data_IF_419239341343
#
_entry.id   IF_419239341343
#
_cell.length_a   1.000
_cell.length_b   1.000
_cell.length_c   1.000
_cell.angle_alpha   90.00
_cell.angle_beta   90.00
_cell.angle_gamma   90.00
#
_symmetry.space_group_name_H-M   'P 1'
#
loop_
_entity.id
_entity.type
_entity.pdbx_description
1 polymer ?
#
# COMPACT_ATOMS: atom_id res chain seq x y z
N UNK A 1 -3.06 -25.35 -22.35
CA UNK A 1 -4.21 -24.18 -21.08
C UNK A 1 -2.94 -24.28 -20.02
N UNK A 2 -1.88 -23.82 -20.16
CA UNK A 2 -1.17 -23.33 -18.29
C UNK A 2 -0.15 -21.64 -18.28
N UNK A 3 -1.01 -20.96 -19.40
CA UNK A 3 -0.48 -19.11 -19.32
C UNK A 3 -0.88 -18.78 -18.32
N UNK A 4 -1.99 -19.30 -17.14
CA UNK A 4 -2.12 -18.20 -16.00
C UNK A 4 -1.89 -18.40 -14.43
N UNK A 5 -0.68 -18.71 -15.01
CA UNK A 5 0.22 -19.22 -13.26
C UNK A 5 1.12 -17.99 -12.88
N UNK A 6 1.83 -17.37 -14.05
CA UNK A 6 3.13 -17.06 -14.26
C UNK A 6 3.09 -15.73 -13.76
N UNK A 7 1.30 -14.85 -14.14
CA UNK A 7 1.37 -13.28 -13.88
C UNK A 7 1.32 -12.79 -12.82
N UNK A 8 0.60 -13.99 -11.75
CA UNK A 8 -0.03 -13.54 -10.52
C UNK A 8 1.23 -13.27 -9.41
N UNK A 9 2.51 -14.17 -9.79
CA UNK A 9 3.51 -13.98 -8.90
C UNK A 9 4.58 -12.48 -9.36
N UNK A 10 4.40 -12.07 -10.54
CA UNK A 10 5.28 -10.85 -10.75
C UNK A 10 4.83 -9.74 -10.16
N UNK A 11 3.14 -9.60 -10.28
CA UNK A 11 2.42 -8.65 -9.56
C UNK A 11 2.82 -8.85 -8.39
N UNK A 12 2.89 -9.68 -7.17
CA UNK A 12 2.86 -9.83 -6.18
C UNK A 12 4.35 -9.20 -5.54
N UNK A 13 5.13 -9.49 -6.54
CA UNK A 13 6.68 -9.07 -6.38
C UNK A 13 7.02 -8.13 -6.57
N UNK A 14 6.14 -6.99 -7.64
CA UNK A 14 6.43 -5.78 -7.68
C UNK A 14 6.19 -4.72 -6.80
N UNK A 15 4.27 -5.05 -6.56
CA UNK A 15 4.27 -4.62 -5.15
C UNK A 15 4.95 -4.80 -3.53
N UNK A 16 5.35 -5.66 -3.50
CA UNK A 16 6.46 -6.18 -2.46
C UNK A 16 7.60 -5.11 -2.52
N UNK A 17 8.27 -5.03 -3.57
CA UNK A 17 9.51 -4.22 -3.77
C UNK A 17 9.02 -2.39 -3.49
N UNK A 18 7.57 -2.42 -3.87
CA UNK A 18 7.21 -0.68 -3.91
C UNK A 18 7.10 -0.73 -2.28
N UNK A 19 6.61 -1.85 -1.79
CA UNK A 19 6.50 -1.39 -0.22
C UNK A 19 7.49 -1.79 0.56
N UNK A 20 8.77 -2.21 0.12
CA UNK A 20 9.88 -1.95 1.11
C UNK A 20 10.80 -0.33 0.63
N UNK A 21 10.34 -0.77 0.02
CA UNK A 21 11.00 0.74 -0.62
C UNK A 21 10.51 1.82 0.24
N UNK A 22 9.26 2.16 0.00
CA UNK A 22 8.01 3.22 0.97
C UNK A 22 8.29 2.83 2.39
N UNK A 23 8.47 1.58 2.78
CA UNK A 23 8.39 1.46 4.27
C UNK A 23 9.58 1.38 4.84
N UNK A 24 10.68 0.96 4.45
CA UNK A 24 12.11 1.39 4.89
C UNK A 24 13.23 2.25 4.70
N UNK A 25 13.34 2.69 3.14
CA UNK A 25 14.22 3.68 2.30
C UNK A 25 14.15 5.19 2.91
N UNK A 26 13.37 5.43 2.35
CA UNK A 26 12.50 6.89 2.46
C UNK A 26 12.32 7.11 3.80
N UNK A 27 11.96 6.83 4.98
CA UNK A 27 11.32 6.86 6.01
C UNK A 27 13.04 6.87 7.17
N UNK A 28 13.91 6.25 6.91
CA UNK A 28 15.02 5.51 7.05
C UNK A 28 16.25 7.61 6.45
N UNK A 29 15.92 7.51 5.38
CA UNK A 29 16.66 8.76 4.99
C UNK A 29 15.88 10.15 5.80
N UNK A 30 14.87 9.88 6.17
CA UNK A 30 13.95 10.99 6.67
C UNK A 30 14.19 11.23 7.91
N UNK A 31 14.34 10.33 8.62
CA UNK A 31 14.75 10.21 9.72
C UNK A 31 16.33 10.58 10.43
N UNK A 32 17.25 10.23 9.59
CA UNK A 32 18.61 10.70 9.61
C UNK A 32 18.92 12.00 9.32
N UNK A 33 17.70 12.60 8.32
CA UNK A 33 18.03 13.86 8.03
C UNK A 33 17.37 14.69 9.24
N UNK A 34 16.48 14.33 9.89
CA UNK A 34 15.68 14.85 10.79
C UNK A 34 16.64 15.37 12.10
N UNK A 35 17.44 13.84 12.53
CA UNK A 35 18.55 13.52 13.28
C UNK A 35 19.80 14.79 13.30
N UNK A 36 20.50 14.95 12.11
CA UNK A 36 21.56 15.31 11.72
C UNK A 36 21.49 16.83 11.72
N UNK A 37 20.78 17.31 11.22
CA UNK A 37 20.23 18.66 10.65
C UNK A 37 19.83 19.32 11.51
N UNK A 38 19.19 18.48 13.64
CA UNK A 38 18.63 19.04 14.43
C UNK A 38 19.62 19.95 15.49
N UNK A 39 21.11 19.20 15.56
CA UNK A 39 22.12 20.40 16.26
C UNK A 39 22.56 21.47 15.18
N UNK A 40 22.93 21.07 14.03
CA UNK A 40 23.58 22.41 13.17
C UNK A 40 22.97 23.42 12.49
N UNK A 41 21.72 23.39 12.72
CA UNK A 41 20.67 23.98 12.06
C UNK A 41 19.37 24.17 13.16
N UNK A 42 19.18 24.76 13.96
CA UNK A 42 17.93 24.93 14.58
C UNK A 42 16.47 25.26 13.87
N UNK A 43 16.09 24.27 13.31
CA UNK A 43 14.75 23.96 12.65
C UNK A 43 13.99 24.04 13.24
N UNK A 44 12.60 25.02 12.29
CA UNK A 44 11.04 24.80 13.40
C UNK A 44 11.44 23.37 13.61
N UNK A 45 10.87 23.21 14.98
CA UNK A 45 10.95 21.81 15.48
C UNK A 45 9.46 20.91 14.79
N UNK A 46 8.38 21.44 14.30
CA UNK A 46 7.49 20.76 13.53
C UNK A 46 7.44 20.77 12.57
N UNK A 47 8.65 20.61 11.34
CA UNK A 47 8.89 20.35 10.42
C UNK A 47 10.00 18.52 10.51
N UNK A 48 10.82 18.95 11.72
CA UNK A 48 11.22 17.78 12.41
C UNK A 48 10.28 16.36 13.22
N UNK A 49 9.65 17.02 13.94
CA UNK A 49 8.74 16.19 14.28
C UNK A 49 7.21 15.55 13.29
N UNK A 50 7.36 16.43 11.87
CA UNK A 50 6.50 15.53 10.70
C UNK A 50 7.06 14.47 10.28
N UNK A 51 9.00 14.71 9.82
CA UNK A 51 9.34 13.51 9.33
C UNK A 51 9.61 12.52 11.11
N UNK A 52 10.12 12.61 11.72
CA UNK A 52 9.63 11.24 12.92
C UNK A 52 8.62 10.79 12.53
N UNK A 53 7.23 11.49 12.91
CA UNK A 53 6.14 10.50 12.80
C UNK A 53 5.87 10.18 11.75
N UNK A 54 5.97 10.87 10.68
CA UNK A 54 5.78 10.31 9.39
C UNK A 54 7.06 8.61 9.05
N UNK A 55 8.08 8.66 9.76
CA UNK A 55 8.70 7.81 9.42
C UNK A 55 8.64 6.84 10.27
N UNK A 56 7.61 6.73 11.81
CA UNK A 56 7.55 5.87 12.39
C UNK A 56 5.88 5.01 12.51
N UNK A 57 5.36 5.86 11.39
CA UNK A 57 3.80 5.42 10.90
C UNK A 57 4.25 4.66 9.58
N UNK A 58 4.93 4.84 8.45
CA UNK A 58 5.76 3.98 7.48
C UNK A 58 5.97 2.82 8.18
N UNK A 59 6.67 3.17 8.53
CA UNK A 59 7.71 1.46 9.44
C UNK A 59 6.46 0.48 10.09
N UNK A 60 5.85 1.52 10.84
CA UNK A 60 4.28 0.62 11.40
C UNK A 60 3.44 -0.07 10.43
N UNK A 61 3.49 0.54 9.64
CA UNK A 61 2.45 0.00 8.31
C UNK A 61 3.66 -0.96 7.62
N UNK A 62 5.04 -0.60 7.32
CA UNK A 62 5.83 -2.32 7.14
C UNK A 62 5.53 -3.35 7.75
N UNK A 63 5.60 -2.95 8.44
CA UNK A 63 6.01 -4.35 9.72
C UNK A 63 4.87 -5.01 9.96
N UNK A 64 3.13 -4.08 10.07
CA UNK A 64 1.96 -4.85 10.00
C UNK A 64 1.50 -5.26 8.34
N UNK A 65 2.01 -5.27 7.52
CA UNK A 65 1.87 -5.60 6.38
C UNK A 65 2.48 -6.97 6.02
N UNK A 66 4.16 -6.80 6.51
CA UNK A 66 4.81 -8.02 6.60
C UNK A 66 4.23 -9.51 7.38
N UNK A 67 3.64 -8.73 9.32
CA UNK A 67 3.30 -9.85 9.60
C UNK A 67 1.88 -10.28 9.59
N UNK A 68 1.01 -9.53 9.08
CA UNK A 68 0.03 -9.94 8.57
C UNK A 68 -0.09 -11.03 7.09
N UNK A 69 0.78 -10.51 6.34
CA UNK A 69 1.28 -11.85 5.13
C UNK A 69 1.99 -12.44 5.55
N UNK A 70 2.94 -13.08 6.95
CA UNK A 70 3.28 -13.97 7.25
C UNK A 70 2.21 -14.91 8.12
N UNK A 71 1.50 -14.47 8.44
CA UNK A 71 -0.19 -14.80 9.72
C UNK A 71 -0.64 -15.47 8.49
N UNK A 72 -1.39 -14.89 7.43
CA UNK A 72 -2.36 -15.69 6.70
C UNK A 72 -1.18 -17.14 5.86
N UNK A 73 -0.02 -16.55 5.23
CA UNK A 73 0.17 -17.43 4.60
C UNK A 73 0.94 -18.85 6.08
N UNK A 74 0.96 -18.91 7.12
CA UNK A 74 1.21 -19.35 7.69
C UNK A 74 -0.69 -20.34 8.37
N UNK A 75 -1.18 -19.68 7.93
CA UNK A 75 -2.88 -19.66 8.38
C UNK A 75 -3.40 -21.25 7.73
N UNK A 76 -2.34 -21.13 6.18
CA UNK A 76 -2.69 -22.68 5.64
C UNK A 76 -2.15 -23.72 6.15
N UNK A 77 -1.82 -23.48 6.89
CA UNK A 77 -0.52 -24.64 7.31
C UNK A 77 -1.05 -25.51 8.76
N UNK A 78 -1.75 -24.87 9.96
CA UNK A 78 -2.05 -25.66 11.27
C UNK A 78 -3.62 -25.22 11.89
N UNK A 79 -4.06 -24.02 11.83
CA UNK A 79 -4.87 -23.68 13.13
C UNK A 79 -6.56 -23.03 12.42
N UNK A 80 -6.52 -23.34 11.13
CA UNK A 80 -7.75 -22.83 10.35
C UNK A 80 -9.29 -23.29 10.60
N UNK A 81 -9.41 -24.02 11.44
CA UNK A 81 -10.72 -25.04 11.62
C UNK A 81 -11.58 -24.49 12.97
N UNK A 82 -11.56 -23.52 13.47
CA UNK A 82 -12.32 -23.17 14.16
C UNK A 82 -12.63 -21.43 14.85
N UNK A 83 -11.78 -20.30 14.34
CA UNK A 83 -11.80 -19.02 14.16
C UNK A 83 -13.01 -18.05 13.27
N UNK A 84 -13.95 -17.88 13.31
CA UNK A 84 -15.56 -17.32 12.18
C UNK A 84 -14.19 -16.24 11.32
N UNK A 85 -13.81 -17.15 9.99
CA UNK A 85 -13.08 -16.76 8.62
C UNK A 85 -13.52 -15.17 8.89
N UNK A 86 -14.66 -15.06 8.49
CA UNK A 86 -15.03 -13.41 7.89
C UNK A 86 -14.42 -12.27 9.31
N UNK A 87 -14.76 -12.48 10.14
CA UNK A 87 -14.40 -11.58 11.42
C UNK A 87 -12.84 -11.03 11.33
N UNK A 88 -12.44 -12.30 11.15
CA UNK A 88 -11.18 -11.83 11.15
C UNK A 88 -10.12 -10.95 9.91
N UNK A 89 -10.78 -11.62 9.00
CA UNK A 89 -10.29 -11.03 7.44
C UNK A 89 -11.09 -9.30 7.15
N UNK A 90 -12.10 -9.34 8.42
CA UNK A 90 -12.93 -8.00 7.82
C UNK A 90 -11.94 -6.54 9.01
N UNK A 91 -11.28 -7.60 10.51
CA UNK A 91 -11.06 -7.02 11.07
C UNK A 91 -9.29 -6.12 10.63
N UNK A 92 -8.74 -7.04 9.63
CA UNK A 92 -7.40 -6.95 9.02
C UNK A 92 -7.62 -6.05 7.87
N UNK A 93 -8.57 -5.78 7.45
CA UNK A 93 -9.13 -4.89 6.33
C UNK A 93 -9.25 -3.57 6.99
N UNK A 94 -9.96 -3.41 7.85
CA UNK A 94 -10.46 -2.24 8.54
C UNK A 94 -8.94 -1.57 9.10
N UNK A 95 -8.01 -2.30 10.11
CA UNK A 95 -7.04 -2.01 10.25
C UNK A 95 -5.82 -1.30 9.28
N UNK A 96 -6.07 -2.00 7.81
CA UNK A 96 -5.37 -1.53 6.85
C UNK A 96 -5.83 -0.51 6.25
N UNK A 97 -7.02 -0.13 6.26
CA UNK A 97 -8.40 1.07 5.97
C UNK A 97 -7.35 1.99 6.72
N UNK A 98 -7.85 1.84 8.09
CA UNK A 98 -7.74 3.25 8.97
C UNK A 98 -5.77 3.43 8.97
N UNK A 99 -4.61 2.78 8.66
CA UNK A 99 -3.54 3.25 9.00
C UNK A 99 -3.22 4.22 6.85
N UNK A 100 -4.24 3.27 6.25
CA UNK A 100 -3.88 4.44 4.63
C UNK A 100 -4.54 5.32 5.11
N UNK A 101 -5.64 6.06 5.64
CA UNK A 101 -6.26 6.99 6.05
C UNK A 101 -5.66 7.62 6.85
N UNK A 102 -4.62 7.19 7.84
CA UNK A 102 -3.80 8.23 8.92
C UNK A 102 -3.22 8.55 7.86
N UNK A 103 -2.25 7.88 6.86
CA UNK A 103 -0.84 8.69 6.23
C UNK A 103 -1.39 9.57 5.53
N UNK A 104 -2.79 9.27 4.37
CA UNK A 104 -3.26 10.57 3.59
C UNK A 104 -3.51 11.56 4.32
N UNK A 105 -4.06 11.50 4.93
CA UNK A 105 -4.29 12.57 6.77
C UNK A 105 -3.19 13.46 7.03
N UNK A 106 -2.45 12.64 7.00
CA UNK A 106 -0.79 12.77 7.79
C UNK A 106 0.26 13.50 6.23
N UNK A 107 0.32 13.19 5.29
CA UNK A 107 0.74 13.89 4.16
C UNK A 107 0.16 14.83 3.40
N UNK A 108 -1.16 15.36 4.16
CA UNK A 108 -1.82 16.44 3.77
C UNK A 108 -1.40 17.57 4.59
N UNK A 109 -1.37 17.14 5.96
CA UNK A 109 -1.10 18.17 7.06
C UNK A 109 0.60 18.18 6.70
N UNK A 110 1.16 17.37 6.67
CA UNK A 110 2.65 17.84 6.11
C UNK A 110 3.26 18.86 5.13
N UNK A 111 1.99 18.54 4.12
CA UNK A 111 2.16 18.98 2.84
C UNK A 111 1.84 20.60 3.61
N UNK A 112 0.97 20.86 3.97
CA UNK A 112 0.58 22.39 4.28
C UNK A 112 1.30 22.80 5.34
N UNK A 113 1.89 22.61 6.24
CA UNK A 113 3.17 22.77 7.15
C UNK A 113 4.62 23.42 6.30
N UNK A 114 4.87 21.85 4.99
CA UNK A 114 6.26 22.64 4.35
C UNK A 114 5.46 23.88 3.70
N UNK A 115 4.51 23.87 2.88
CA UNK A 115 4.11 24.95 2.07
C UNK A 115 4.13 26.60 2.45
N UNK A 116 3.37 26.61 4.05
CA UNK A 116 3.25 27.48 4.79
C UNK A 116 4.30 27.91 5.26
N UNK A 117 5.47 27.13 5.04
CA UNK A 117 6.54 27.83 5.94
C UNK A 117 7.64 28.63 4.94
N UNK A 118 7.88 28.31 3.47
CA UNK A 118 8.10 28.65 2.52
C UNK A 118 8.50 30.40 2.09
N UNK A 119 7.04 31.11 2.87
CA UNK A 119 7.76 32.64 3.13
C UNK A 119 8.43 33.21 3.77
N UNK A 120 8.58 32.47 5.41
CA UNK A 120 9.42 32.85 6.21
C UNK A 120 11.00 32.97 6.00
N UNK A 121 11.34 31.85 5.11
CA UNK A 121 12.90 31.47 5.60
C UNK A 121 13.15 32.02 4.24
N UNK A 122 12.98 32.68 4.05
CA UNK A 122 13.46 33.67 3.09
C UNK A 122 14.57 34.42 3.60
N UNK A 123 14.32 35.00 4.93
CA UNK A 123 14.90 36.08 5.75
C UNK A 123 16.40 35.93 6.82
N UNK A 124 16.02 34.85 7.02
CA UNK A 124 17.27 34.21 8.17
C UNK A 124 17.90 33.19 7.11
N UNK A 125 19.32 33.09 7.29
CA UNK A 125 20.82 32.26 6.94
C UNK A 125 19.83 31.41 5.63
N UNK A 126 20.20 31.91 4.77
CA UNK A 126 19.50 30.99 3.68
C UNK A 126 20.01 29.77 3.00
N UNK A 127 21.17 29.57 3.30
CA UNK A 127 21.90 28.56 2.26
C UNK A 127 21.70 26.93 3.04
N UNK A 128 21.25 26.95 4.61
CA UNK A 128 21.15 25.56 5.61
C UNK A 128 19.58 25.69 5.34
N UNK A 129 19.14 26.35 5.69
CA UNK A 129 17.44 26.54 5.55
C UNK A 129 16.89 26.12 4.16
N UNK A 130 17.22 26.72 3.06
CA UNK A 130 16.93 26.28 1.35
C UNK A 130 16.75 24.71 1.37
N UNK A 131 18.10 24.44 1.68
CA UNK A 131 18.53 22.94 1.27
C UNK A 131 17.47 21.98 1.91
N UNK A 132 17.11 22.15 3.51
CA UNK A 132 16.94 21.13 4.64
C UNK A 132 15.29 21.19 3.80
N UNK A 133 14.40 22.66 3.29
CA UNK A 133 13.17 22.74 2.76
C UNK A 133 13.08 22.17 1.42
N UNK A 134 14.07 22.31 0.66
CA UNK A 134 14.08 21.61 -0.22
C UNK A 134 14.31 19.96 -0.56
N UNK A 135 14.61 19.24 0.36
CA UNK A 135 14.67 17.92 0.77
C UNK A 135 13.58 17.52 1.04
N UNK A 136 12.82 18.32 2.02
CA UNK A 136 11.57 17.70 3.07
C UNK A 136 10.67 18.12 1.51
N UNK A 137 10.35 19.03 0.63
CA UNK A 137 9.82 19.12 -0.13
C UNK A 137 9.85 18.00 -1.82
N UNK A 138 11.24 17.74 -1.60
CA UNK A 138 11.38 15.81 -2.63
C UNK A 138 10.58 15.19 -1.40
N UNK A 139 11.01 14.94 -0.54
CA UNK A 139 10.52 13.80 0.05
C UNK A 139 9.08 13.74 -0.25
N UNK A 140 8.05 14.83 0.26
CA UNK A 140 7.22 14.92 0.18
C UNK A 140 6.65 14.35 -0.60
N UNK A 141 7.06 15.08 -1.51
CA UNK A 141 6.63 14.94 -3.33
C UNK A 141 6.89 13.28 -3.48
N UNK A 142 8.01 12.64 -3.41
CA UNK A 142 7.83 11.24 -3.91
C UNK A 142 7.11 10.55 -3.22
N UNK A 143 6.90 10.89 -2.02
CA UNK A 143 5.87 9.85 -1.09
C UNK A 143 4.56 10.10 -2.07
N UNK A 144 4.09 11.39 -2.26
CA UNK A 144 2.90 11.33 -2.59
C UNK A 144 2.79 10.80 -3.95
N UNK A 145 3.93 10.68 -4.74
CA UNK A 145 4.04 9.70 -6.17
C UNK A 145 3.75 8.48 -5.70
N UNK A 146 5.02 7.78 -4.81
CA UNK A 146 4.38 6.27 -4.48
C UNK A 146 3.34 5.73 -3.59
N UNK A 147 2.81 6.68 -3.00
CA UNK A 147 1.52 6.27 -2.56
C UNK A 147 0.32 6.23 -3.44
N UNK A 148 0.57 7.14 -4.77
CA UNK A 148 -0.39 7.04 -5.53
C UNK A 148 -0.25 5.85 -6.50
N UNK A 149 0.81 5.64 -6.89
CA UNK A 149 1.23 4.13 -7.43
C UNK A 149 1.03 3.07 -6.79
N UNK A 150 0.99 2.90 -6.00
CA UNK A 150 0.90 1.57 -4.74
C UNK A 150 -1.06 1.75 -4.84
N UNK A 151 -1.53 2.48 -4.81
CA UNK A 151 -2.94 2.22 -4.76
C UNK A 151 -3.56 2.26 -6.30
N UNK A 152 -2.66 2.69 -7.20
CA UNK A 152 -3.10 2.69 -8.88
C UNK A 152 -2.82 0.86 -8.93
N UNK A 153 -1.70 0.43 -8.69
CA UNK A 153 -1.04 -0.38 -8.90
C UNK A 153 -2.12 -1.82 -8.30
N UNK A 154 -2.39 -1.47 -6.71
CA UNK A 154 -3.60 -2.45 -6.26
C UNK A 154 -4.91 -2.45 -6.63
N UNK A 155 -5.47 -0.99 -7.34
CA UNK A 155 -6.52 -0.91 -7.56
C UNK A 155 -6.61 -1.45 -9.26
N UNK A 156 -5.60 -1.77 -10.02
CA UNK A 156 -5.77 -2.55 -11.52
C UNK A 156 -5.61 -4.04 -11.05
N UNK A 157 -5.07 -4.26 -9.98
CA UNK A 157 -5.07 -5.91 -9.77
C UNK A 157 -6.03 -6.49 -9.24
N UNK A 158 -7.01 -5.81 -8.27
CA UNK A 158 -8.58 -5.64 -7.87
C UNK A 158 -9.02 -5.47 -9.24
N UNK A 159 -9.28 -5.17 -10.44
CA UNK A 159 -10.31 -4.69 -11.27
C UNK A 159 -9.76 -6.29 -12.11
N UNK A 160 -8.47 -6.22 -12.41
CA UNK A 160 -8.17 -7.57 -13.09
C UNK A 160 -8.51 -9.07 -12.24
N UNK A 161 -8.89 -9.11 -11.06
CA UNK A 161 -8.88 -10.17 -10.34
C UNK A 161 -10.62 -10.40 -10.74
N UNK A 162 -11.02 -9.27 -10.16
CA UNK A 162 -12.92 -9.12 -10.86
C UNK A 162 -13.32 -9.35 -11.93
N UNK A 163 -12.82 -8.90 -12.93
CA UNK A 163 -12.97 -9.14 -14.28
C UNK A 163 -12.64 -11.23 -14.52
N UNK A 164 -11.70 -11.33 -14.33
CA UNK A 164 -11.43 -12.66 -14.45
C UNK A 164 -11.95 -13.81 -13.58
N UNK A 165 -12.46 -13.33 -12.77
CA UNK A 165 -13.70 -13.86 -11.32
C UNK A 165 -14.77 -13.88 -12.79
N UNK A 166 -15.81 -12.87 -13.11
CA UNK A 166 -16.70 -12.96 -13.63
C UNK A 166 -17.19 -13.57 -15.19
N UNK A 167 -15.88 -13.62 -15.75
CA UNK A 167 -15.60 -14.26 -16.72
C UNK A 167 -15.76 -15.86 -16.53
N UNK A 168 -15.20 -16.45 -15.60
CA UNK A 168 -14.59 -17.96 -14.96
C UNK A 168 -16.55 -18.43 -14.64
N UNK A 169 -17.27 -17.58 -13.66
CA UNK A 169 -18.97 -17.52 -13.74
C UNK A 169 -19.65 -17.64 -15.07
N UNK A 170 -19.44 -17.38 -16.06
CA UNK A 170 -19.91 -16.77 -17.21
C UNK A 170 -20.11 -18.22 -17.79
N UNK A 171 -18.76 -18.43 -17.86
CA UNK A 171 -17.94 -19.73 -18.99
C UNK A 171 -18.93 -21.53 -17.88
N UNK A 172 -18.45 -21.17 -16.81
CA UNK A 172 -19.43 -22.26 -15.98
C UNK A 172 -21.01 -22.19 -16.27
N UNK A 173 -21.48 -20.84 -16.24
CA UNK A 173 -22.97 -21.09 -16.64
C UNK A 173 -23.30 -21.42 -17.96
N UNK A 174 -22.83 -21.01 -19.00
CA UNK A 174 -22.92 -21.65 -20.50
C UNK A 174 -22.76 -23.41 -20.57
N UNK A 175 -21.20 -23.41 -19.63
CA UNK A 175 -20.69 -25.35 -19.65
C UNK A 175 -22.29 -25.86 -18.75
N UNK A 176 -22.79 -25.50 -18.54
CA UNK A 176 -23.67 -26.22 -17.66
C UNK A 176 -24.97 -25.73 -18.31
N UNK A 177 -25.34 -25.16 -18.77
CA UNK A 177 -26.74 -25.24 -20.29
C UNK A 177 -25.84 -25.99 -21.28
N UNK A 178 -24.82 -26.30 -21.82
CA UNK A 178 -25.16 -27.41 -22.86
C UNK A 178 -24.99 -28.31 -22.08
N UNK A 179 -24.22 -28.96 -20.82
CA UNK A 179 -24.18 -30.27 -20.82
C UNK A 179 -26.13 -30.94 -20.38
N UNK A 180 -26.89 -29.74 -20.12
CA UNK A 180 -28.34 -30.05 -19.84
C UNK A 180 -29.08 -30.44 -21.18
N UNK A 181 -28.55 -29.87 -22.11
CA UNK A 181 -29.20 -29.57 -23.57
C UNK A 181 -28.59 -31.10 -23.99
N UNK A 182 -27.55 -31.83 -24.01
CA UNK A 182 -26.96 -32.93 -24.51
C UNK A 182 -27.19 -34.05 -23.33
N UNK A 183 -28.11 -34.01 -22.13
CA UNK A 183 -28.59 -35.22 -21.68
C UNK A 183 -30.26 -35.51 -21.96
N UNK A 184 -31.02 -34.21 -22.71
CA UNK A 184 -31.98 -34.26 -22.87
C UNK A 184 -31.94 -34.84 -24.16
N UNK A 185 -30.93 -35.28 -25.46
CA UNK A 185 -31.73 -35.84 -26.55
C UNK A 185 -31.04 -37.33 -26.40
N UNK A 186 -30.12 -37.61 -25.41
CA UNK A 186 -30.19 -39.17 -24.97
C UNK A 186 -31.05 -39.90 -24.94
N UNK A 187 -32.53 -39.02 -24.39
CA UNK A 187 -33.42 -39.52 -23.69
C UNK A 187 -34.67 -40.18 -24.65
N UNK A 188 -34.68 -39.46 -25.98
CA UNK A 188 -35.79 -39.65 -26.95
C UNK A 188 -35.60 -40.93 -27.80
N UNK A 189 -34.03 -41.52 -27.56
CA UNK A 189 -33.95 -42.71 -28.66
C UNK A 189 -34.25 -43.68 -28.69
N UNK A 190 -35.06 -44.08 -27.09
CA UNK A 190 -35.63 -44.99 -26.34
C UNK A 190 -37.13 -45.59 -26.79
#
# INVERSE_FOLDING_TARGET
MILHGSGCHLWTSISWIFSVFNGTLIPILAMVLGVVHRDSCPLEPRITLYLYVTSSLCIGCFIYSITSACCLQRLDCVCFTRCNQNKCFYTLLLIEIAFNLTIFVWLIVGSVWIYSHHAILRRDNPRCITTFYLLSFILITVQWILFSMQHLITFIHTLSIRHSSNNRDQHKKISNYVSVQNGEEKSFDV
#
